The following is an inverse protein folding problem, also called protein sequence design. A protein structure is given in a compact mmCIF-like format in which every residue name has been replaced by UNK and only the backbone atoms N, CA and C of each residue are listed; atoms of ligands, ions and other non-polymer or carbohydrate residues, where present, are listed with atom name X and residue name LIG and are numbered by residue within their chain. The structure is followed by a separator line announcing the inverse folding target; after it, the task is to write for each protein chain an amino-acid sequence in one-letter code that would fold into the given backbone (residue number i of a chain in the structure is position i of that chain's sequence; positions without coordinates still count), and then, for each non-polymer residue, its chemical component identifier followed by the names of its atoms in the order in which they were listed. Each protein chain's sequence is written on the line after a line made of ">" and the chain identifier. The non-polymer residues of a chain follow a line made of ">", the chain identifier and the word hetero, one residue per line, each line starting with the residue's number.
data_IF_514050662407
#
_entry.id   IF_514050662407
#
_cell.length_a   1.000
_cell.length_b   1.000
_cell.length_c   1.000
_cell.angle_alpha   90.00
_cell.angle_beta   90.00
_cell.angle_gamma   90.00
#
_symmetry.space_group_name_H-M   'P 1'
#
loop_
_entity.id
_entity.type
_entity.pdbx_description
1 polymer ?
#
# COMPACT_ATOMS: atom_id res chain seq x y z
N UNK A 1 -2.50 10.91 0.75
CA UNK A 1 -3.78 11.16 1.23
C UNK A 1 -4.68 10.49 1.87
N UNK A 2 -4.74 11.00 3.53
CA UNK A 2 -5.93 9.74 3.78
C UNK A 2 -7.17 9.31 3.05
N UNK A 3 -7.53 8.34 3.25
CA UNK A 3 -8.69 7.67 2.24
C UNK A 3 -10.03 8.68 2.54
N UNK A 4 -10.12 9.20 4.37
CA UNK A 4 -11.46 10.14 4.57
C UNK A 4 -10.89 11.48 3.69
N UNK A 5 -10.05 12.08 3.10
CA UNK A 5 -9.90 12.92 2.66
C UNK A 5 -10.24 13.29 0.87
N UNK A 6 -10.19 11.73 0.38
CA UNK A 6 -10.43 11.27 -0.80
C UNK A 6 -12.01 11.47 -0.87
N UNK A 7 -12.55 10.46 -0.17
CA UNK A 7 -14.10 10.57 0.40
C UNK A 7 -14.46 12.19 0.49
N UNK A 8 -14.20 12.94 1.31
CA UNK A 8 -14.88 14.29 1.64
C UNK A 8 -14.79 14.82 -0.20
N UNK A 9 -12.99 14.72 -0.47
CA UNK A 9 -13.22 15.43 -1.91
C UNK A 9 -14.31 15.14 -2.75
N UNK A 10 -14.66 13.62 -2.93
CA UNK A 10 -15.27 13.40 -4.18
C UNK A 10 -16.86 13.56 -3.61
N UNK A 11 -17.31 13.58 -2.58
CA UNK A 11 -18.64 14.44 -2.01
C UNK A 11 -18.55 15.55 -2.44
N UNK A 12 -17.57 16.63 -2.24
CA UNK A 12 -17.29 18.07 -2.49
C UNK A 12 -17.68 17.64 -4.13
N UNK A 13 -17.00 17.31 -4.56
CA UNK A 13 -17.03 17.53 -6.16
C UNK A 13 -18.10 17.03 -6.84
N UNK A 14 -18.43 15.80 -6.07
CA UNK A 14 -19.90 15.23 -6.93
C UNK A 14 -21.43 15.78 -6.79
N UNK A 15 -21.47 17.30 -5.66
CA UNK A 15 -22.16 18.12 -5.18
C UNK A 15 -22.04 19.31 -6.49
N UNK A 16 -21.20 19.63 -6.55
CA UNK A 16 -20.69 20.75 -7.52
C UNK A 16 -21.11 20.29 -8.98
N UNK A 17 -20.78 18.87 -9.45
CA UNK A 17 -20.78 18.28 -10.94
C UNK A 17 -22.54 17.71 -11.02
N UNK A 18 -23.50 17.33 -9.88
CA UNK A 18 -24.82 17.26 -9.59
C UNK A 18 -25.53 18.86 -9.98
N UNK A 19 -24.82 19.63 -8.88
CA UNK A 19 -25.75 20.83 -8.89
C UNK A 19 -25.32 21.41 -10.43
N UNK A 20 -24.38 21.75 -11.26
CA UNK A 20 -24.13 21.80 -12.50
C UNK A 20 -25.54 21.18 -13.58
N UNK A 21 -25.17 19.60 -13.74
CA UNK A 21 -25.87 19.08 -14.34
C UNK A 21 -27.50 19.46 -13.87
N UNK A 22 -27.45 19.48 -12.98
CA UNK A 22 -29.50 19.68 -12.24
C UNK A 22 -30.02 21.22 -12.81
N UNK A 23 -28.98 21.78 -12.65
CA UNK A 23 -29.62 23.67 -12.96
C UNK A 23 -29.28 23.24 -14.57
N UNK A 24 -28.77 22.57 -15.75
CA UNK A 24 -28.75 22.33 -16.78
C UNK A 24 -29.99 21.70 -17.39
N UNK A 25 -30.39 20.94 -16.13
CA UNK A 25 -31.73 20.24 -16.95
C UNK A 25 -32.38 20.49 -16.42
N UNK A 26 -32.73 21.13 -15.14
CA UNK A 26 -34.81 21.24 -14.91
C UNK A 26 -34.72 22.66 -14.35
N UNK A 27 -35.83 23.17 -14.48
CA UNK A 27 -36.26 24.95 -14.84
C UNK A 27 -36.97 24.58 -13.53
N UNK A 28 -37.04 23.57 -12.20
CA UNK A 28 -37.66 23.90 -11.36
C UNK A 28 -37.08 23.72 -10.10
N UNK A 29 -36.74 24.70 -8.80
CA UNK A 29 -35.97 24.32 -8.15
C UNK A 29 -35.89 23.33 -7.09
N UNK A 30 -37.02 22.60 -7.15
CA UNK A 30 -37.79 20.86 -6.21
C UNK A 30 -36.78 19.87 -7.31
N UNK A 31 -36.67 19.99 -8.64
CA UNK A 31 -36.04 18.93 -9.53
C UNK A 31 -34.74 19.26 -8.89
N UNK A 32 -34.14 20.70 -9.18
CA UNK A 32 -32.65 20.87 -9.35
C UNK A 32 -31.74 20.26 -7.95
N UNK A 33 -32.53 20.83 -6.68
CA UNK A 33 -32.65 20.11 -5.44
C UNK A 33 -32.27 18.38 -5.43
N UNK A 34 -33.02 17.71 -6.29
CA UNK A 34 -33.47 16.23 -6.25
C UNK A 34 -32.26 15.45 -6.64
N UNK A 35 -31.92 16.44 -8.07
CA UNK A 35 -31.07 15.96 -8.95
C UNK A 35 -29.58 15.99 -8.36
N UNK A 36 -28.86 17.05 -7.83
CA UNK A 36 -27.90 17.50 -7.05
C UNK A 36 -27.94 16.24 -5.93
N UNK A 37 -28.63 15.91 -4.90
CA UNK A 37 -28.60 15.62 -3.92
C UNK A 37 -28.46 13.82 -4.36
N UNK A 38 -29.31 13.33 -5.68
CA UNK A 38 -29.41 12.25 -5.94
C UNK A 38 -27.61 11.99 -6.89
N UNK A 39 -27.20 12.56 -7.38
CA UNK A 39 -25.67 13.34 -7.87
C UNK A 39 -24.57 12.89 -6.59
N UNK A 40 -24.86 13.77 -6.15
CA UNK A 40 -23.99 13.52 -4.74
C UNK A 40 -23.42 12.30 -4.05
N UNK A 41 -24.73 11.75 -3.83
CA UNK A 41 -25.04 10.26 -3.23
C UNK A 41 -24.19 9.56 -4.29
N UNK A 42 -24.60 9.35 -5.79
CA UNK A 42 -24.44 8.64 -6.45
C UNK A 42 -22.97 8.53 -6.90
N UNK A 43 -21.83 9.85 -6.73
CA UNK A 43 -20.58 9.91 -6.50
C UNK A 43 -19.87 9.08 -5.51
N UNK A 44 -20.73 9.55 -4.44
CA UNK A 44 -19.91 9.28 -3.18
C UNK A 44 -20.09 7.96 -2.92
N UNK A 45 -20.85 6.88 -3.56
CA UNK A 45 -20.91 5.28 -3.53
C UNK A 45 -20.00 4.87 -4.89
N UNK A 46 -20.26 5.32 -5.17
CA UNK A 46 -18.68 4.92 -7.01
C UNK A 46 -17.25 4.99 -6.63
N UNK A 47 -17.43 6.38 -5.54
CA UNK A 47 -16.12 6.22 -4.86
C UNK A 47 -15.81 5.11 -3.84
N UNK A 48 -16.78 5.21 -2.98
CA UNK A 48 -16.39 3.86 -1.49
C UNK A 48 -16.17 2.37 -2.64
N UNK A 49 -16.96 2.32 -3.63
CA UNK A 49 -17.15 1.18 -4.56
C UNK A 49 -15.57 1.00 -5.14
N UNK A 50 -14.96 1.87 -5.78
CA UNK A 50 -13.51 2.07 -6.22
C UNK A 50 -12.49 2.14 -5.09
N UNK A 51 -12.31 2.80 -4.16
CA UNK A 51 -12.03 2.57 -2.72
C UNK A 51 -12.06 1.21 -2.02
N UNK A 52 -12.97 0.57 -2.35
CA UNK A 52 -13.20 -0.83 -1.40
C UNK A 52 -12.19 -2.39 -2.55
N UNK A 53 -12.28 -1.70 -3.92
CA UNK A 53 -12.21 -2.75 -4.64
C UNK A 53 -10.55 -2.57 -4.71
N UNK A 54 -9.52 -0.95 -4.23
CA UNK A 54 -8.76 -0.78 -4.01
C UNK A 54 -7.62 -1.25 -3.15
N UNK A 55 -8.73 -1.46 -1.94
CA UNK A 55 -8.36 -2.26 -0.49
C UNK A 55 -8.09 -3.37 -0.72
N UNK A 56 -9.27 -4.22 -1.39
CA UNK A 56 -9.37 -5.33 -1.79
C UNK A 56 -7.78 -6.17 -2.12
N UNK A 57 -7.38 -4.97 -3.34
CA UNK A 57 -6.18 -5.69 -3.99
C UNK A 57 -5.30 -5.20 -3.54
N UNK A 58 -4.78 -4.08 -3.30
CA UNK A 58 -3.46 -3.69 -2.94
C UNK A 58 -3.17 -3.86 -1.55
N UNK A 59 -4.03 -3.59 -0.52
CA UNK A 59 -3.80 -3.71 0.39
C UNK A 59 -3.00 -5.38 1.09
N UNK A 60 -3.94 -6.41 0.49
CA UNK A 60 -2.65 -7.74 0.71
C UNK A 60 -1.40 -7.54 0.05
N UNK A 61 -1.32 -6.51 -1.07
CA UNK A 61 0.58 -6.82 -1.40
C UNK A 61 1.23 -6.11 -0.04
N UNK A 62 0.96 -4.77 0.19
CA UNK A 62 1.37 -4.09 0.95
C UNK A 62 1.76 -5.03 2.31
N UNK A 63 0.88 -6.59 2.75
CA UNK A 63 1.28 -6.99 4.08
C UNK A 63 2.05 -7.99 3.65
N UNK A 64 2.32 -8.53 2.21
CA UNK A 64 3.08 -9.90 1.99
C UNK A 64 4.71 -9.15 1.38
N UNK A 65 4.86 -7.91 1.46
CA UNK A 65 6.02 -6.76 1.38
C UNK A 65 6.21 -6.09 2.69
N UNK A 66 6.06 -6.86 4.02
CA UNK A 66 6.49 -6.13 5.38
C UNK A 66 8.24 -5.90 5.24
N UNK A 67 8.50 -4.64 4.60
CA UNK A 67 9.55 -3.95 4.66
C UNK A 67 10.92 -4.63 5.73
N UNK A 68 9.77 -4.00 7.22
CA UNK A 68 10.49 -4.43 8.42
C UNK A 68 10.82 -5.81 8.81
N UNK A 69 9.96 -6.94 8.15
CA UNK A 69 10.09 -8.55 8.21
C UNK A 69 11.48 -8.14 7.61
N UNK A 70 11.31 -8.20 6.17
CA UNK A 70 12.49 -8.22 5.34
C UNK A 70 13.61 -7.88 5.28
N UNK A 71 13.55 -6.81 6.25
CA UNK A 71 15.04 -6.29 6.49
C UNK A 71 15.98 -7.29 7.88
N UNK A 72 14.65 -7.01 8.98
CA UNK A 72 15.09 -7.87 9.77
C UNK A 72 15.70 -9.42 9.52
N UNK A 73 14.91 -9.96 8.37
CA UNK A 73 15.72 -11.27 7.84
C UNK A 73 17.44 -11.43 6.93
N UNK A 74 16.96 -10.02 6.32
CA UNK A 74 18.11 -9.16 5.51
C UNK A 74 19.65 -9.39 7.00
N UNK A 75 19.38 -8.57 7.84
CA UNK A 75 20.29 -8.29 8.98
C UNK A 75 20.74 -9.71 9.47
N UNK A 76 19.64 -10.58 9.73
CA UNK A 76 20.23 -11.96 10.49
C UNK A 76 20.96 -12.55 9.17
N UNK A 77 20.61 -12.90 8.43
CA UNK A 77 21.16 -13.88 7.12
C UNK A 77 22.73 -13.19 7.30
N UNK A 78 22.89 -12.05 6.82
CA UNK A 78 24.05 -11.10 6.98
C UNK A 78 24.66 -12.05 8.33
N UNK A 79 24.25 -11.93 9.04
CA UNK A 79 25.51 -11.94 10.81
C UNK A 79 25.54 -13.50 10.49
N UNK A 80 24.75 -14.41 10.13
CA UNK A 80 24.77 -15.95 9.94
C UNK A 80 26.00 -16.12 9.12
N UNK A 81 26.31 -15.35 7.90
CA UNK A 81 26.90 -15.50 6.86
C UNK A 81 28.53 -15.60 7.22
N UNK A 82 28.83 -14.22 7.89
CA UNK A 82 29.82 -13.76 8.84
C UNK A 82 30.12 -15.26 9.77
N UNK A 83 29.42 -15.37 10.49
CA UNK A 83 30.02 -16.22 11.39
C UNK A 83 30.49 -17.58 10.46
N UNK A 84 29.64 -18.20 9.58
CA UNK A 84 30.13 -19.29 8.84
C UNK A 84 31.17 -19.03 8.07
N UNK A 85 31.70 -17.91 7.87
CA UNK A 85 32.80 -17.73 7.18
C UNK A 85 34.00 -16.98 8.05
N UNK A 86 33.85 -17.19 9.54
CA UNK A 86 35.16 -17.16 10.37
C UNK A 86 35.31 -18.55 10.57
N UNK A 87 34.16 -19.31 10.85
CA UNK A 87 34.21 -20.85 10.97
C UNK A 87 35.15 -21.36 9.93
N UNK A 88 34.79 -21.20 8.53
CA UNK A 88 35.25 -22.06 7.09
C UNK A 88 37.05 -21.29 7.28
N UNK A 89 37.28 -19.97 7.80
CA UNK A 89 38.18 -19.79 7.89
C UNK A 89 39.30 -20.45 9.53
N UNK A 90 38.56 -20.40 10.76
CA UNK A 90 39.28 -20.84 11.18
C UNK A 90 39.55 -22.20 10.26
N UNK A 91 38.52 -23.43 10.19
CA UNK A 91 38.81 -25.03 9.93
C UNK A 91 40.32 -24.81 8.40
N UNK A 92 39.83 -23.76 7.85
CA UNK A 92 41.27 -23.70 7.06
C UNK A 92 42.67 -23.38 7.52
N UNK A 93 42.90 -22.60 8.25
CA UNK A 93 43.42 -22.32 9.14
C UNK A 93 44.49 -23.35 9.79
N UNK A 94 43.69 -24.31 10.61
CA UNK A 94 43.51 -25.76 11.49
C UNK A 94 44.49 -26.49 10.26
N UNK A 95 43.51 -26.69 8.94
CA UNK A 95 44.47 -27.87 8.00
C UNK A 95 45.38 -27.58 7.95
N UNK A 96 45.87 -26.04 7.41
CA UNK A 96 47.17 -25.49 6.63
C UNK A 96 48.46 -25.32 8.00
N UNK A 97 47.53 -25.45 9.24
CA UNK A 97 48.69 -25.51 10.38
C UNK A 97 49.37 -27.50 10.42
N UNK A 98 48.15 -27.98 10.33
CA UNK A 98 48.27 -29.28 10.57
C UNK A 98 49.52 -29.75 9.09
N UNK A 99 49.13 -29.79 7.75
CA UNK A 99 49.90 -29.76 6.88
C UNK A 99 51.57 -29.61 7.33
N UNK A 100 51.62 -28.38 7.59
CA UNK A 100 53.03 -27.78 7.99
C UNK A 100 53.82 -28.23 9.19
N UNK A 101 52.77 -29.01 10.17
CA UNK A 101 53.44 -29.82 10.84
C UNK A 101 54.03 -31.33 11.20
N UNK A 102 53.88 -31.73 9.82
CA UNK A 102 54.06 -33.10 9.39
C UNK A 102 55.50 -33.30 8.08
N UNK A 103 56.23 -32.22 8.43
CA UNK A 103 57.53 -32.04 7.99
C UNK A 103 58.84 -31.79 8.72
#
# INVERSE_FOLDING_TARGET
>A
MKLENFVNFSIVGGFFIGLILSLLKFDQPEYILFGTLTSTVGFYLIILFFASIYMGFVSPRKKLLNKADLERKLVYFNKEFVQREREIEDLLNYVRNYEYNED
#
